data_IF_414736745880
#
_entry.id   IF_414736745880
#
_cell.length_a   1.000
_cell.length_b   1.000
_cell.length_c   1.000
_cell.angle_alpha   90.00
_cell.angle_beta   90.00
_cell.angle_gamma   90.00
#
_symmetry.space_group_name_H-M   'P 1'
#
loop_
_entity.id
_entity.type
_entity.pdbx_description
1 polymer ?
#
# COMPACT_ATOMS: atom_id res chain seq x y z
N UNK A 1 -8.81 -20.95 -12.40
CA UNK A 1 -7.63 -20.33 -12.70
C UNK A 1 -6.80 -20.80 -13.70
N UNK A 2 -7.04 -19.62 -14.88
CA UNK A 2 -6.02 -20.41 -16.15
C UNK A 2 -4.39 -19.89 -15.75
N UNK A 3 -4.05 -20.62 -16.56
CA UNK A 3 -2.13 -20.82 -16.19
C UNK A 3 -1.97 -19.47 -16.91
N UNK A 4 -2.12 -18.85 -17.96
CA UNK A 4 -1.99 -17.45 -18.44
C UNK A 4 -2.51 -15.81 -17.46
N UNK A 5 -3.21 -16.38 -16.66
CA UNK A 5 -3.80 -15.56 -15.34
C UNK A 5 -2.89 -15.38 -14.07
N UNK A 6 -2.55 -17.00 -13.62
CA UNK A 6 -1.54 -17.29 -12.95
C UNK A 6 -0.09 -16.35 -13.10
N UNK A 7 0.00 -16.44 -14.80
CA UNK A 7 1.97 -15.64 -14.78
C UNK A 7 1.30 -13.94 -15.02
N UNK A 8 0.24 -13.91 -14.90
CA UNK A 8 -0.42 -12.44 -15.07
C UNK A 8 -0.27 -11.93 -13.51
N UNK A 9 -1.00 -12.71 -12.85
CA UNK A 9 -0.87 -12.38 -11.33
C UNK A 9 0.55 -12.21 -10.65
N UNK A 10 1.55 -13.16 -11.09
CA UNK A 10 2.70 -13.26 -10.42
C UNK A 10 3.46 -12.43 -11.08
N UNK A 11 3.71 -11.34 -11.97
CA UNK A 11 4.46 -10.80 -13.04
C UNK A 11 3.83 -9.69 -12.20
N UNK A 12 2.24 -9.27 -11.70
CA UNK A 12 2.11 -8.00 -11.53
C UNK A 12 2.19 -7.36 -10.03
N UNK A 13 2.38 -8.44 -9.25
CA UNK A 13 2.86 -8.59 -8.05
C UNK A 13 4.53 -8.75 -7.51
N UNK A 14 5.08 -8.64 -9.37
CA UNK A 14 6.66 -8.80 -9.37
C UNK A 14 7.55 -10.07 -8.36
N UNK A 15 6.82 -10.99 -8.27
CA UNK A 15 7.09 -12.42 -7.94
C UNK A 15 7.36 -13.42 -9.12
N UNK A 16 8.39 -14.15 -8.98
CA UNK A 16 9.33 -15.25 -9.48
C UNK A 16 8.23 -16.47 -8.93
N UNK A 17 8.31 -17.34 -9.76
CA UNK A 17 7.46 -18.78 -9.74
C UNK A 17 8.39 -18.98 -8.12
N UNK A 18 9.14 -19.49 -8.27
CA UNK A 18 10.31 -19.88 -7.01
C UNK A 18 9.79 -18.93 -5.55
N UNK A 19 9.02 -18.07 -5.98
CA UNK A 19 8.66 -17.31 -4.72
C UNK A 19 7.29 -17.57 -4.17
N UNK A 20 6.22 -17.49 -5.20
CA UNK A 20 4.94 -18.48 -4.92
C UNK A 20 4.99 -19.54 -3.93
N UNK A 21 6.07 -20.65 -4.53
CA UNK A 21 6.41 -21.77 -3.48
C UNK A 21 6.81 -22.10 -2.36
N UNK A 22 7.44 -20.78 -2.31
CA UNK A 22 8.49 -20.48 -1.14
C UNK A 22 7.11 -19.89 -0.06
N UNK A 23 6.08 -18.87 -0.70
CA UNK A 23 5.08 -18.51 0.10
C UNK A 23 3.87 -19.29 0.25
N UNK A 24 3.77 -20.56 -0.09
CA UNK A 24 2.96 -21.53 0.22
C UNK A 24 3.46 -23.07 0.56
N UNK A 25 5.03 -22.87 0.69
CA UNK A 25 5.94 -23.81 1.36
C UNK A 25 5.49 -25.17 0.49
N UNK A 26 5.97 -25.06 -0.31
CA UNK A 26 5.77 -26.42 -1.84
C UNK A 26 6.93 -26.10 -2.52
N UNK A 27 7.07 -27.40 -3.00
CA UNK A 27 7.99 -27.50 -4.23
C UNK A 27 8.00 -26.30 -5.26
N UNK A 28 9.08 -25.90 -6.10
CA UNK A 28 9.11 -24.94 -7.10
C UNK A 28 8.04 -25.64 -8.66
N UNK A 29 8.66 -27.05 -8.48
CA UNK A 29 7.94 -28.08 -9.36
C UNK A 29 6.17 -27.93 -9.38
N UNK A 30 5.67 -28.05 -8.56
CA UNK A 30 4.42 -27.99 -8.39
C UNK A 30 3.89 -26.42 -8.78
N UNK A 31 4.52 -25.62 -8.13
CA UNK A 31 3.54 -23.91 -9.25
C UNK A 31 4.31 -24.50 -10.91
N UNK A 32 5.56 -25.24 -10.98
CA UNK A 32 5.50 -25.07 -12.78
C UNK A 32 4.22 -26.16 -13.49
N UNK A 33 3.77 -27.29 -12.66
CA UNK A 33 2.74 -27.75 -13.25
C UNK A 33 1.75 -27.08 -13.63
N UNK A 34 1.17 -25.97 -12.70
CA UNK A 34 0.12 -25.00 -12.61
C UNK A 34 0.25 -23.99 -14.00
N UNK A 35 1.79 -23.73 -14.01
CA UNK A 35 1.69 -22.69 -14.92
C UNK A 35 1.91 -23.29 -16.28
N UNK A 36 1.93 -24.74 -16.64
CA UNK A 36 1.83 -25.54 -18.22
C UNK A 36 0.32 -25.83 -18.19
N UNK A 37 -0.31 -25.70 -17.08
CA UNK A 37 -1.67 -26.49 -17.07
C UNK A 37 -1.84 -28.05 -16.96
N UNK A 38 -0.63 -28.10 -16.48
CA UNK A 38 -0.74 -29.87 -16.06
C UNK A 38 -1.36 -30.36 -14.49
N UNK A 39 -1.82 -29.36 -14.35
CA UNK A 39 -2.51 -29.48 -13.03
C UNK A 39 -3.20 -28.20 -12.39
N UNK A 40 -4.66 -28.90 -12.21
CA UNK A 40 -5.44 -27.39 -11.55
C UNK A 40 -4.79 -26.63 -10.37
N UNK A 41 -4.88 -25.26 -10.78
CA UNK A 41 -4.44 -24.34 -9.24
C UNK A 41 -5.65 -24.82 -8.40
N UNK A 42 -4.82 -24.85 -7.03
CA UNK A 42 -6.52 -24.99 -6.42
C UNK A 42 -6.93 -23.39 -5.78
N UNK A 43 -8.34 -23.71 -5.92
CA UNK A 43 -9.15 -22.26 -5.82
C UNK A 43 -8.90 -21.41 -4.79
N UNK A 44 -8.37 -21.90 -3.37
CA UNK A 44 -7.80 -20.87 -2.17
C UNK A 44 -6.58 -20.50 -3.03
N UNK A 45 -6.00 -20.93 -3.52
CA UNK A 45 -4.33 -20.16 -3.86
C UNK A 45 -4.57 -19.37 -4.91
N UNK A 46 -5.09 -19.76 -6.02
CA UNK A 46 -5.89 -18.51 -7.27
C UNK A 46 -6.15 -17.06 -6.26
N UNK A 47 -7.57 -18.13 -5.19
CA UNK A 47 -8.68 -16.79 -4.65
C UNK A 47 -7.62 -15.21 -4.21
N UNK A 48 -6.37 -16.05 -3.27
CA UNK A 48 -5.37 -15.35 -2.66
C UNK A 48 -4.52 -14.73 -3.05
N UNK A 49 -4.36 -15.27 -4.67
CA UNK A 49 -3.04 -14.44 -5.73
C UNK A 49 -4.15 -13.72 -6.10
N UNK A 50 -5.14 -13.39 -6.61
CA UNK A 50 -5.95 -12.07 -6.95
C UNK A 50 -6.42 -10.85 -6.07
N UNK A 51 -6.45 -11.59 -4.63
CA UNK A 51 -6.33 -10.24 -3.88
C UNK A 51 -4.99 -9.59 -3.76
N UNK A 52 -3.83 -10.09 -3.67
CA UNK A 52 -2.49 -9.16 -3.70
C UNK A 52 -2.35 -8.76 -5.13
N UNK A 53 -2.65 -9.42 -6.09
CA UNK A 53 -2.63 -8.21 -7.61
C UNK A 53 -3.38 -7.08 -6.78
N UNK A 54 -4.54 -7.22 -6.72
CA UNK A 54 -5.38 -6.34 -7.00
C UNK A 54 -4.96 -5.18 -5.65
N UNK A 55 -4.59 -5.81 -4.75
CA UNK A 55 -3.89 -4.34 -3.48
C UNK A 55 -2.27 -3.97 -4.05
N UNK A 56 -1.83 -5.02 -4.88
CA UNK A 56 -0.35 -4.24 -5.43
C UNK A 56 -0.57 -3.74 -6.34
N UNK A 57 -1.81 -3.70 -7.33
CA UNK A 57 -1.89 -3.02 -8.38
C UNK A 57 -2.20 -1.46 -8.21
N UNK A 58 -3.51 -1.11 -6.65
CA UNK A 58 -3.78 -0.05 -5.79
C UNK A 58 -2.08 0.38 -5.45
N UNK A 59 -1.64 -0.29 -4.72
CA UNK A 59 -0.43 -0.27 -4.31
C UNK A 59 0.86 0.99 -5.44
N UNK A 60 0.58 0.17 -6.58
CA UNK A 60 1.37 1.21 -7.59
C UNK A 60 1.22 2.04 -8.24
N UNK A 61 0.19 2.71 -8.32
CA UNK A 61 -0.38 4.55 -8.12
C UNK A 61 0.51 4.81 -7.38
N UNK A 62 0.98 4.70 -6.34
CA UNK A 62 1.53 5.29 -4.91
C UNK A 62 3.24 5.24 -4.80
N UNK A 63 3.42 4.51 -6.17
CA UNK A 63 5.00 4.24 -6.19
C UNK A 63 5.64 5.72 -6.31
N UNK A 64 6.44 5.77 -5.48
CA UNK A 64 7.36 7.25 -5.60
C UNK A 64 8.09 7.00 -6.38
N UNK A 65 7.99 8.15 -7.12
CA UNK A 65 8.59 8.43 -8.85
C UNK A 65 10.26 9.14 -8.48
N UNK A 66 11.38 8.34 -7.89
CA UNK A 66 12.42 8.84 -7.41
C UNK A 66 12.88 9.26 -8.77
N UNK A 67 14.24 10.84 -8.94
CA UNK A 67 14.55 11.26 -10.11
C UNK A 67 15.74 11.29 -9.57
N UNK A 68 17.10 11.11 -10.31
CA UNK A 68 18.39 11.00 -9.80
C UNK A 68 18.58 12.50 -9.93
N UNK A 69 19.32 13.15 -9.29
CA UNK A 69 19.67 14.81 -9.38
C UNK A 69 21.01 15.21 -9.60
N UNK A 70 21.64 16.15 -9.71
CA UNK A 70 22.87 16.14 -9.31
C UNK A 70 23.50 16.48 -8.16
N UNK A 71 22.64 16.68 -7.16
CA UNK A 71 22.65 16.24 -5.76
C UNK A 71 22.41 15.15 -4.95
N UNK A 72 21.79 14.11 -5.66
CA UNK A 72 20.95 13.08 -5.11
C UNK A 72 19.91 12.46 -5.39
N UNK A 73 19.09 11.72 -4.98
CA UNK A 73 17.77 11.14 -5.25
C UNK A 73 16.80 11.95 -4.82
N UNK A 74 16.06 12.71 -5.59
CA UNK A 74 15.15 13.11 -5.20
C UNK A 74 13.12 12.63 -5.31
N UNK A 75 12.15 12.56 -4.82
CA UNK A 75 11.09 12.27 -5.07
C UNK A 75 10.52 12.94 -5.96
N UNK A 76 10.18 13.02 -7.23
CA UNK A 76 9.03 13.79 -7.74
C UNK A 76 7.68 13.89 -7.27
N UNK A 77 6.94 15.19 -7.29
CA UNK A 77 5.96 16.03 -7.00
C UNK A 77 5.05 14.75 -7.53
N UNK A 78 3.54 14.23 -6.43
CA UNK A 78 3.05 12.93 -7.13
C UNK A 78 1.70 14.29 -7.26
N UNK A 79 1.32 14.26 -8.64
CA UNK A 79 -0.12 14.75 -9.14
C UNK A 79 -1.33 14.31 -8.97
N UNK A 80 -1.41 12.72 -8.15
CA UNK A 80 -2.97 12.41 -8.11
C UNK A 80 -3.57 12.81 -6.87
N UNK A 81 -4.83 13.23 -7.17
CA UNK A 81 -5.57 13.75 -5.78
C UNK A 81 -5.48 12.26 -5.02
N UNK A 82 -5.15 12.43 -4.05
CA UNK A 82 -4.62 11.43 -3.06
C UNK A 82 -5.10 10.57 -2.41
N UNK A 83 -5.37 8.69 -2.44
CA UNK A 83 -6.33 8.13 -2.29
C UNK A 83 -5.79 8.00 -1.17
N UNK A 84 -6.25 8.67 0.29
CA UNK A 84 -6.01 8.46 1.60
C UNK A 84 -6.60 7.13 1.66
N UNK A 85 -6.13 5.94 2.67
CA UNK A 85 -6.60 4.76 2.95
C UNK A 85 -7.92 5.05 3.77
N UNK A 86 -8.90 4.25 3.77
CA UNK A 86 -10.10 4.34 4.87
C UNK A 86 -9.33 4.38 6.45
N UNK A 87 -8.32 3.56 6.39
CA UNK A 87 -7.88 3.21 7.89
C UNK A 87 -7.32 4.66 8.21
N UNK A 88 -6.68 5.57 7.47
CA UNK A 88 -5.94 6.76 7.60
C UNK A 88 -6.81 7.67 7.28
N UNK A 89 -7.76 7.66 6.93
CA UNK A 89 -8.92 8.99 6.67
C UNK A 89 -9.69 9.69 7.73
N UNK A 90 -10.14 8.35 8.51
CA UNK A 90 -10.37 8.76 9.82
C UNK A 90 -9.42 9.60 11.41
N UNK A 91 -8.50 9.16 11.29
CA UNK A 91 -7.11 10.01 11.65
C UNK A 91 -7.24 11.43 11.22
N UNK A 92 -7.11 11.51 10.23
CA UNK A 92 -7.06 12.98 8.98
C UNK A 92 -8.33 13.42 9.39
N UNK A 93 -9.53 12.54 9.23
CA UNK A 93 -10.71 13.94 9.47
C UNK A 93 -10.94 14.28 11.46
N UNK A 94 -10.14 13.76 12.08
CA UNK A 94 -10.18 13.86 13.54
C UNK A 94 -8.74 15.16 13.45
N UNK A 95 -7.73 15.02 13.03
CA UNK A 95 -6.76 15.99 13.36
C UNK A 95 -7.39 17.21 12.53
N UNK A 96 -8.37 17.48 11.43
CA UNK A 96 -9.30 18.61 11.13
C UNK A 96 -9.98 19.31 12.02
N UNK A 97 -9.91 18.56 13.18
CA UNK A 97 -10.76 19.29 14.26
C UNK A 97 -10.31 20.26 15.31
N UNK A 98 -9.29 19.21 15.34
CA UNK A 98 -8.49 19.31 16.50
C UNK A 98 -6.69 18.73 16.77
N UNK A 99 -5.59 19.06 17.14
CA UNK A 99 -4.74 18.24 17.60
C UNK A 99 -4.87 16.93 18.10
N UNK A 100 -4.06 15.96 17.75
CA UNK A 100 -4.32 14.53 18.18
C UNK A 100 -2.96 14.20 18.96
N UNK A 101 -2.69 13.56 20.71
CA UNK A 101 -1.34 13.52 21.07
C UNK A 101 -1.71 11.77 20.25
N UNK A 102 -0.37 11.95 20.00
CA UNK A 102 0.63 10.92 19.87
C UNK A 102 0.02 9.90 21.27
N UNK A 103 0.47 9.99 22.03
CA UNK A 103 0.08 8.83 23.37
C UNK A 103 -1.20 8.53 23.01
N UNK A 104 -1.95 9.16 22.39
CA UNK A 104 -3.62 8.56 22.29
C UNK A 104 -3.89 7.01 21.30
N UNK A 105 -2.53 7.52 20.69
CA UNK A 105 -2.62 6.48 19.37
C UNK A 105 -2.08 5.39 19.79
N UNK A 106 -1.00 5.21 20.64
CA UNK A 106 -0.17 4.04 20.61
C UNK A 106 -0.87 2.56 20.85
N UNK A 107 -1.09 1.62 20.35
CA UNK A 107 -1.99 0.55 20.21
C UNK A 107 -2.95 -0.11 19.61
N UNK A 108 -3.09 1.41 18.69
CA UNK A 108 -4.34 1.37 17.86
C UNK A 108 -3.87 1.30 16.12
N UNK A 109 -4.89 0.80 15.46
CA UNK A 109 -5.47 0.93 14.31
C UNK A 109 -4.80 2.15 13.49
N UNK A 110 -4.95 3.33 14.43
CA UNK A 110 -4.37 4.63 13.77
C UNK A 110 -2.50 4.72 13.88
N UNK A 111 -2.06 4.15 14.64
CA UNK A 111 -0.86 4.30 14.80
C UNK A 111 -0.11 4.25 13.37
N UNK A 112 -0.59 3.29 12.77
CA UNK A 112 -0.33 2.71 11.54
C UNK A 112 -0.47 3.91 10.27
N UNK A 113 -2.00 4.46 10.69
CA UNK A 113 -2.34 6.12 9.84
C UNK A 113 -0.86 7.18 10.06
N UNK A 114 -0.34 7.27 11.30
CA UNK A 114 0.37 8.09 11.37
C UNK A 114 1.36 8.35 10.30
N UNK A 115 1.99 7.37 10.12
CA UNK A 115 3.36 6.95 9.23
C UNK A 115 2.69 7.47 7.84
N UNK A 116 1.48 6.72 7.29
CA UNK A 116 1.00 6.97 5.99
C UNK A 116 1.05 8.88 5.71
N UNK A 117 0.10 9.68 6.46
CA UNK A 117 -0.42 11.08 6.50
C UNK A 117 1.15 11.89 6.88
N UNK A 118 2.03 11.71 7.66
CA UNK A 118 3.32 12.00 7.87
C UNK A 118 3.87 11.76 6.61
N UNK A 119 4.36 10.59 5.84
CA UNK A 119 4.98 10.52 4.79
C UNK A 119 4.69 11.05 3.54
N UNK A 120 3.15 11.62 3.45
CA UNK A 120 2.82 12.58 2.52
C UNK A 120 2.37 13.83 2.63
N UNK A 121 2.80 14.08 3.86
CA UNK A 121 3.10 15.85 3.86
C UNK A 121 1.56 15.93 4.35
N UNK A 122 0.42 14.85 5.11
CA UNK A 122 -0.95 15.38 5.18
C UNK A 122 -1.04 15.70 6.80
N UNK A 123 0.12 15.32 7.63
CA UNK A 123 0.03 15.70 8.95
C UNK A 123 1.83 15.64 9.35
N UNK A 124 2.08 16.65 10.13
CA UNK A 124 3.03 16.66 10.71
C UNK A 124 3.28 16.47 12.25
N UNK A 125 4.24 15.63 13.07
CA UNK A 125 4.72 15.68 14.21
C UNK A 125 4.97 17.19 15.07
N UNK A 126 4.37 17.45 15.77
CA UNK A 126 4.28 18.46 16.68
C UNK A 126 4.66 18.59 18.52
N UNK A 127 5.78 18.23 18.61
CA UNK A 127 6.36 17.77 19.89
C UNK A 127 5.34 16.07 20.35
N UNK A 128 4.38 16.00 21.48
CA UNK A 128 3.41 15.22 21.81
C UNK A 128 2.21 14.53 21.31
N UNK A 129 1.78 16.10 19.86
CA UNK A 129 0.22 16.23 19.17
C UNK A 129 1.29 15.87 17.79
N UNK A 130 0.37 15.39 16.93
CA UNK A 130 0.27 15.14 15.67
C UNK A 130 -0.89 16.55 14.68
N UNK A 131 -0.67 17.09 14.02
CA UNK A 131 -1.08 18.24 13.87
C UNK A 131 -1.29 18.10 12.17
N UNK A 132 -2.25 18.88 11.72
CA UNK A 132 -3.32 18.75 10.31
C UNK A 132 -2.13 19.63 9.42
N UNK A 133 -2.07 19.76 8.02
CA UNK A 133 -1.44 20.79 7.52
C UNK A 133 -1.92 21.21 6.70
N UNK A 134 -1.93 22.17 5.83
CA UNK A 134 -2.71 22.70 4.62
C UNK A 134 -3.71 21.62 3.68
N UNK A 135 -2.30 20.73 2.97
CA UNK A 135 -2.35 19.41 2.10
C UNK A 135 -3.62 18.76 2.74
N UNK A 136 -3.66 18.69 4.33
CA UNK A 136 -4.34 17.79 4.67
C UNK A 136 -5.89 18.01 5.08
N UNK A 137 -5.54 19.23 5.29
CA UNK A 137 -7.09 20.21 5.31
C UNK A 137 -8.21 20.24 4.03
N UNK A 138 -7.10 20.29 3.31
CA UNK A 138 -7.94 20.32 1.55
C UNK A 138 -8.38 18.92 1.12
N UNK A 139 -7.60 17.79 1.95
CA UNK A 139 -8.18 16.54 1.34
C UNK A 139 -9.21 16.04 2.45
N UNK A 140 -8.83 16.05 3.56
CA UNK A 140 -9.86 15.89 4.45
C UNK A 140 -11.66 16.43 4.33
N UNK A 141 -11.57 17.50 3.43
CA UNK A 141 -12.86 18.18 3.53
C UNK A 141 -13.17 18.70 4.49
N UNK A 142 -11.59 19.37 5.21
CA UNK A 142 -11.99 19.88 6.78
C UNK A 142 -12.02 21.68 5.69
N UNK A 143 -13.08 21.84 5.17
CA UNK A 143 -12.90 23.55 5.25
C UNK A 143 -14.07 24.16 6.81
N UNK A 144 -13.38 25.50 7.15
CA UNK A 144 -13.80 26.39 7.82
C UNK A 144 -15.21 27.02 7.12
#
# INVERSE_FOLDING_TARGET
MEPSRLMACLTAIRWRPLTLAQALSINRAQVNTWLLGEEQIPVRVASWLEALCFNHEAAELLTPKVVATKDGLKIAEMAFAEHVPVYAYHLLRRLGQHPVSLLSLYGTDDEAAVFFLVSRGLAERAAENLLITLDGRRIGNVET
#
